data_IF_620110661401
#
_entry.id   IF_620110661401
#
_cell.length_a   1.000
_cell.length_b   1.000
_cell.length_c   1.000
_cell.angle_alpha   90.00
_cell.angle_beta   90.00
_cell.angle_gamma   90.00
#
_symmetry.space_group_name_H-M   'P 1'
#
loop_
_entity.id
_entity.type
_entity.pdbx_description
1 polymer ?
#
# COMPACT_ATOMS: atom_id res chain seq x y z
N UNK A 1 -7.62 -22.54 7.80
CA UNK A 1 -8.14 -21.53 7.95
C UNK A 1 -7.00 -20.12 7.51
N UNK A 2 -6.39 -20.18 8.71
CA UNK A 2 -5.07 -18.97 8.41
C UNK A 2 -4.53 -18.58 7.18
N UNK A 3 -4.45 -19.64 6.57
CA UNK A 3 -4.25 -19.29 4.90
C UNK A 3 -4.70 -18.26 4.15
N UNK A 4 -6.02 -18.43 4.30
CA UNK A 4 -6.86 -17.98 3.54
C UNK A 4 -7.31 -16.66 3.68
N UNK A 5 -7.12 -16.41 5.32
CA UNK A 5 -7.07 -15.06 5.99
C UNK A 5 -6.01 -14.04 5.47
N UNK A 6 -4.49 -14.69 5.60
CA UNK A 6 -3.62 -14.25 4.84
C UNK A 6 -3.66 -13.87 3.64
N UNK A 7 -4.29 -14.19 2.71
CA UNK A 7 -4.18 -14.23 1.06
C UNK A 7 -5.67 -13.32 1.34
N UNK A 8 -6.50 -13.34 1.73
CA UNK A 8 -7.15 -11.64 1.90
C UNK A 8 -7.00 -10.59 2.29
N UNK A 9 -5.62 -10.78 3.55
CA UNK A 9 -5.58 -9.41 3.61
C UNK A 9 -4.57 -9.15 2.83
N UNK A 10 -3.37 -9.44 2.34
CA UNK A 10 -2.49 -9.59 1.18
C UNK A 10 -3.59 -8.64 0.07
N UNK A 11 -4.35 -9.11 -0.50
CA UNK A 11 -5.20 -8.79 -1.50
C UNK A 11 -6.38 -7.90 -1.49
N UNK A 12 -6.04 -7.25 -0.10
CA UNK A 12 -6.71 -6.34 0.52
C UNK A 12 -5.70 -5.06 0.54
N UNK A 13 -4.73 -5.14 1.11
CA UNK A 13 -3.29 -4.53 0.84
C UNK A 13 -2.97 -4.20 -0.78
N UNK A 14 -2.95 -5.19 -1.77
CA UNK A 14 -2.91 -4.60 -2.95
C UNK A 14 -3.75 -4.21 -3.50
N UNK A 15 -5.25 -4.07 -2.96
CA UNK A 15 -6.38 -2.94 -3.57
C UNK A 15 -6.15 -1.28 -3.02
N UNK A 16 -5.77 -1.52 -1.88
CA UNK A 16 -5.23 -0.39 -1.33
C UNK A 16 -4.22 0.54 -1.72
N UNK A 17 -3.38 0.04 -2.43
CA UNK A 17 -1.63 0.57 -2.59
C UNK A 17 -2.45 0.89 -4.06
N UNK A 18 -3.04 0.02 -4.81
CA UNK A 18 -3.14 0.11 -6.54
C UNK A 18 -4.45 1.69 -6.46
N UNK A 19 -5.12 1.75 -5.40
CA UNK A 19 -5.94 3.31 -5.22
C UNK A 19 -4.87 3.90 -4.75
N UNK A 20 -4.09 3.92 -4.26
CA UNK A 20 -3.13 5.16 -3.25
C UNK A 20 -2.14 5.62 -5.09
N UNK A 21 -1.57 4.34 -5.38
CA UNK A 21 -1.31 4.84 -6.81
C UNK A 21 -1.61 5.34 -7.91
N UNK A 22 -3.18 5.74 -7.72
CA UNK A 22 -4.32 6.18 -8.44
C UNK A 22 -4.03 7.77 -8.24
N UNK A 23 -4.35 7.57 -7.37
CA UNK A 23 -4.82 8.67 -6.35
C UNK A 23 -3.74 10.01 -6.25
N UNK A 24 -2.40 8.86 -5.92
CA UNK A 24 -1.07 9.71 -6.16
C UNK A 24 -0.79 10.40 -7.82
N UNK A 25 -1.13 9.68 -8.86
CA UNK A 25 -1.38 10.54 -10.34
C UNK A 25 -2.19 11.78 -10.46
N UNK A 26 -3.36 11.22 -9.68
CA UNK A 26 -4.66 12.39 -9.80
C UNK A 26 -4.38 13.15 -9.28
N UNK A 27 -3.51 13.25 -7.84
CA UNK A 27 -2.89 14.26 -7.09
C UNK A 27 -2.02 15.40 -8.14
N UNK A 28 -1.16 14.69 -8.28
CA UNK A 28 0.06 15.28 -9.27
C UNK A 28 -0.57 16.27 -10.42
N UNK A 29 -2.13 15.76 -10.93
CA UNK A 29 -2.67 16.34 -11.84
C UNK A 29 -3.38 17.58 -11.40
N UNK A 30 -3.55 17.89 -9.56
CA UNK A 30 -4.36 18.72 -8.91
C UNK A 30 -5.58 18.63 -8.95
N UNK A 31 -6.48 17.20 -9.54
CA UNK A 31 -7.42 16.74 -10.27
C UNK A 31 -8.50 16.42 -8.80
N UNK A 32 -7.66 15.63 -7.58
CA UNK A 32 -8.36 15.55 -6.34
C UNK A 32 -7.19 15.55 -5.17
N UNK A 33 -7.86 16.20 -3.94
CA UNK A 33 -7.29 16.49 -2.81
C UNK A 33 -7.84 15.16 -1.91
N UNK A 34 -8.17 14.20 -1.90
CA UNK A 34 -8.23 12.78 -1.50
C UNK A 34 -7.51 12.50 -0.52
N UNK A 35 -7.31 11.82 0.33
CA UNK A 35 -6.10 10.74 1.46
C UNK A 35 -5.98 9.72 1.30
N UNK A 36 -4.93 9.46 1.16
CA UNK A 36 -4.53 8.37 0.67
C UNK A 36 -5.03 7.05 2.24
N UNK A 37 -5.36 6.06 1.58
CA UNK A 37 -6.05 4.39 1.97
C UNK A 37 -4.99 4.13 2.98
N UNK A 38 -5.20 3.68 4.70
CA UNK A 38 -3.99 3.41 5.08
C UNK A 38 -4.73 2.29 6.33
N UNK A 39 -5.96 1.84 6.05
CA UNK A 39 -7.00 1.32 6.72
C UNK A 39 -7.00 -0.26 7.02
N UNK A 40 -6.41 -0.81 5.66
CA UNK A 40 -5.70 -1.88 5.64
C UNK A 40 -4.72 -2.24 6.45
N UNK A 41 -3.67 -1.51 5.74
CA UNK A 41 -2.24 -2.02 7.20
C UNK A 41 -2.33 -1.56 8.42
N UNK A 42 -3.00 -0.13 8.50
CA UNK A 42 -3.10 0.04 10.47
C UNK A 42 -3.71 -1.07 11.43
N UNK A 43 -4.68 -2.32 10.38
CA UNK A 43 -5.20 -3.13 10.92
C UNK A 43 -4.52 -4.62 11.01
N UNK A 44 -3.43 -4.58 10.30
CA UNK A 44 -2.87 -5.86 10.10
C UNK A 44 -1.37 -5.62 10.36
N UNK A 45 -0.83 -4.67 10.57
CA UNK A 45 0.12 -4.34 10.42
C UNK A 45 1.28 -5.36 11.16
N UNK A 46 0.71 -5.66 12.55
CA UNK A 46 1.23 -6.45 13.58
C UNK A 46 1.38 -7.77 13.57
N UNK A 47 0.29 -8.21 12.86
CA UNK A 47 -0.16 -9.61 12.63
C UNK A 47 0.43 -10.01 11.22
N UNK A 48 1.81 -9.61 10.47
CA UNK A 48 2.43 -10.01 9.29
C UNK A 48 3.49 -10.51 9.43
N UNK A 49 3.87 -11.29 10.56
CA UNK A 49 5.36 -12.05 11.04
C UNK A 49 5.44 -13.43 9.67
N UNK A 50 4.41 -13.27 8.96
CA UNK A 50 4.44 -14.76 7.61
C UNK A 50 4.70 -13.33 6.51
N UNK A 51 4.89 -12.47 6.13
CA UNK A 51 5.78 -11.39 5.54
C UNK A 51 6.86 -10.94 5.95
N UNK A 52 8.02 -11.69 4.66
CA UNK A 52 9.45 -11.27 4.92
C UNK A 52 9.45 -10.07 5.67
N UNK A 53 10.64 -9.72 6.11
CA UNK A 53 10.63 -8.31 7.44
C UNK A 53 11.17 -7.31 5.94
N UNK A 54 11.88 -7.57 4.97
CA UNK A 54 12.35 -6.48 3.88
C UNK A 54 11.07 -5.90 3.71
N UNK A 55 10.11 -6.52 3.35
CA UNK A 55 8.29 -6.36 2.34
C UNK A 55 8.01 -5.58 3.43
N UNK A 56 7.71 -6.29 4.86
CA UNK A 56 7.35 -5.24 6.32
C UNK A 56 7.72 -3.75 6.08
N UNK A 57 9.13 -3.84 5.90
CA UNK A 57 9.35 -2.28 6.42
C UNK A 57 9.54 -1.61 5.09
N UNK A 58 9.38 -2.28 3.64
CA UNK A 58 9.04 -1.30 2.74
C UNK A 58 7.28 -1.22 2.36
N UNK A 59 6.23 -1.45 3.35
CA UNK A 59 5.12 -1.40 3.66
C UNK A 59 5.49 -0.23 4.28
N UNK A 60 5.62 -0.54 5.87
CA UNK A 60 5.65 0.35 6.74
C UNK A 60 6.11 1.97 6.65
N UNK A 61 7.05 1.71 5.64
CA UNK A 61 7.91 2.97 5.17
C UNK A 61 6.72 4.09 4.22
N UNK A 62 5.95 3.09 2.84
CA UNK A 62 5.24 3.60 2.25
C UNK A 62 4.02 4.26 2.85
N UNK A 63 3.68 3.57 3.83
CA UNK A 63 2.28 3.81 4.55
C UNK A 63 2.43 4.78 5.46
N UNK A 64 3.52 4.96 6.08
CA UNK A 64 4.08 6.31 7.06
C UNK A 64 4.14 7.44 6.65
N UNK A 65 4.58 7.43 5.47
CA UNK A 65 4.57 8.89 4.15
C UNK A 65 3.37 9.00 3.89
N UNK A 66 2.35 7.94 3.52
CA UNK A 66 0.77 8.19 2.77
C UNK A 66 0.08 8.59 4.36
N UNK A 67 0.57 8.43 5.49
CA UNK A 67 0.11 9.16 6.80
C UNK A 67 0.65 10.81 7.30
N UNK A 68 1.98 11.08 6.80
CA UNK A 68 2.55 12.09 6.56
C UNK A 68 1.95 13.00 5.38
N UNK A 69 1.75 12.69 4.59
CA UNK A 69 0.68 13.20 3.39
C UNK A 69 -0.98 13.82 3.90
N UNK A 70 -1.37 12.27 4.87
CA UNK A 70 -2.78 12.85 5.05
C UNK A 70 -3.00 13.84 5.65
N UNK A 71 -1.97 14.13 6.85
CA UNK A 71 -1.68 15.09 7.68
C UNK A 71 -1.42 16.63 6.93
N UNK A 72 -0.73 16.70 6.35
CA UNK A 72 -0.69 17.81 5.58
C UNK A 72 -1.99 18.06 4.67
N UNK A 73 -2.56 16.95 4.27
CA UNK A 73 -3.45 17.48 3.43
C UNK A 73 -5.01 18.02 4.32
N UNK A 74 -4.91 17.43 5.67
CA UNK A 74 -5.71 18.26 6.48
C UNK A 74 -5.34 19.72 7.05
N UNK A 75 -4.29 19.77 7.06
CA UNK A 75 -3.95 21.41 7.52
C UNK A 75 -4.03 21.95 6.33
N UNK A 76 -3.45 21.75 4.66
CA UNK A 76 -4.18 22.34 4.12
C UNK A 76 -5.15 22.72 3.66
N UNK A 77 -6.49 22.00 3.96
CA UNK A 77 -7.67 22.24 4.09
C UNK A 77 -8.16 22.72 5.44
N UNK A 78 -7.46 22.58 6.39
CA UNK A 78 -8.07 23.58 7.72
C UNK A 78 -7.58 24.79 7.19
N UNK A 79 -6.84 25.45 6.82
CA UNK A 79 -6.36 27.05 6.48
C UNK A 79 -6.91 27.34 5.22
N UNK A 80 -7.55 25.89 3.96
CA UNK A 80 -8.12 27.10 3.29
C UNK A 80 -7.11 26.92 1.89
N UNK A 81 -5.72 26.92 2.14
CA UNK A 81 -4.67 27.63 1.00
C UNK A 81 -4.50 25.83 0.17
N UNK A 82 -4.55 26.58 -0.73
CA UNK A 82 -3.97 26.21 -2.11
C UNK A 82 -3.05 26.02 -2.40
N UNK A 83 -1.70 26.84 -1.88
CA UNK A 83 -0.49 27.09 -1.95
C UNK A 83 0.40 25.98 -0.94
N UNK A 84 0.19 25.36 -0.19
CA UNK A 84 -0.29 24.48 0.80
C UNK A 84 0.13 23.10 -0.37
N UNK A 85 -1.47 22.78 -0.76
CA UNK A 85 -1.42 21.64 -1.39
C UNK A 85 -0.71 21.60 -2.95
N UNK A 86 -0.11 22.85 -3.63
CA UNK A 86 0.84 22.64 -4.72
C UNK A 86 2.40 22.05 -3.98
N UNK A 87 2.46 22.48 -2.93
CA UNK A 87 4.04 22.17 -2.51
C UNK A 87 4.07 20.43 -1.88
N UNK A 88 2.86 19.87 -1.46
CA UNK A 88 2.77 18.70 -1.45
C UNK A 88 3.39 17.43 -2.26
N UNK A 89 4.74 17.25 -1.80
CA UNK A 89 5.63 15.84 -2.93
C UNK A 89 5.09 14.69 -2.94
N UNK A 90 3.92 14.57 -3.47
CA UNK A 90 3.13 12.82 -3.24
C UNK A 90 4.28 12.05 -4.07
N UNK A 91 5.01 12.77 -5.41
CA UNK A 91 6.27 11.59 -6.18
C UNK A 91 6.75 10.82 -4.79
N UNK A 92 7.77 11.28 -3.63
CA UNK A 92 7.41 10.64 -2.32
C UNK A 92 7.11 8.92 -2.51
N UNK A 93 5.89 8.89 -2.31
CA UNK A 93 5.33 7.79 -2.27
C UNK A 93 5.59 6.74 -3.87
N UNK A 94 5.88 7.01 -4.71
CA UNK A 94 5.90 6.60 -6.16
C UNK A 94 6.93 4.87 -5.76
N UNK A 95 8.03 5.40 -5.73
CA UNK A 95 8.94 4.20 -5.18
C UNK A 95 8.23 3.36 -4.35
N UNK A 96 8.11 3.39 -2.99
CA UNK A 96 7.69 2.35 -1.77
C UNK A 96 6.16 1.94 -2.46
N UNK A 97 5.53 2.89 -2.64
CA UNK A 97 4.16 1.86 -3.30
C UNK A 97 4.67 0.87 -4.48
N UNK A 98 5.43 1.26 -5.53
CA UNK A 98 5.77 0.08 -6.89
C UNK A 98 6.22 -0.94 -6.07
N UNK A 99 7.79 -0.80 -4.80
CA UNK A 99 8.31 -1.77 -4.12
C UNK A 99 7.43 -2.50 -4.06
N UNK A 100 6.43 -2.49 -2.73
CA UNK A 100 5.48 -2.63 -1.84
C UNK A 100 4.66 -3.71 -2.75
N UNK A 101 3.82 -2.77 -3.76
CA UNK A 101 3.39 -3.57 -5.03
C UNK A 101 3.93 -5.06 -5.08
N UNK A 102 4.81 -4.94 -5.58
CA UNK A 102 5.82 -6.11 -6.53
C UNK A 102 6.15 -7.30 -5.19
N UNK A 103 6.11 -6.90 -3.94
CA UNK A 103 6.45 -8.06 -3.10
C UNK A 103 5.10 -8.34 -2.59
N UNK A 104 4.49 -7.64 -2.74
CA UNK A 104 2.86 -8.86 -2.71
C UNK A 104 2.29 -8.97 -3.35
N UNK A 105 2.77 -9.08 -4.85
CA UNK A 105 2.19 -9.91 -5.71
C UNK A 105 3.03 -10.96 -6.04
N UNK A 106 4.48 -10.90 -5.60
CA UNK A 106 5.35 -12.28 -5.83
C UNK A 106 4.90 -13.23 -4.58
N UNK A 107 4.53 -12.28 -3.41
CA UNK A 107 4.11 -13.55 -1.96
C UNK A 107 3.23 -14.38 -2.77
N UNK A 108 2.12 -13.41 -3.10
CA UNK A 108 0.66 -13.77 -3.64
C UNK A 108 1.30 -15.05 -4.67
N UNK A 109 1.70 -14.79 -5.48
CA UNK A 109 2.53 -16.37 -6.93
C UNK A 109 2.69 -17.53 -5.70
N UNK A 110 4.14 -17.19 -4.94
CA UNK A 110 4.52 -18.17 -4.31
C UNK A 110 3.70 -18.90 -3.27
N UNK A 111 2.33 -18.13 -2.82
CA UNK A 111 1.77 -19.15 -1.71
C UNK A 111 0.17 -19.13 -2.14
N UNK A 112 -0.18 -18.96 -3.76
CA UNK A 112 -1.22 -19.42 -4.47
C UNK A 112 -0.90 -20.62 -4.99
N UNK A 113 0.47 -20.91 -5.92
CA UNK A 113 1.01 -21.84 -6.65
C UNK A 113 1.04 -23.14 -5.57
N UNK A 114 1.54 -22.56 -4.78
CA UNK A 114 1.28 -24.37 -3.39
C UNK A 114 0.07 -25.36 -3.53
N UNK A 115 -0.64 -24.92 -4.06
CA UNK A 115 -1.65 -25.54 -4.51
C UNK A 115 -1.84 -26.81 -6.01
N UNK A 116 -0.80 -26.33 -6.70
CA UNK A 116 -0.35 -27.27 -7.86
C UNK A 116 0.82 -27.85 -7.55
N UNK A 117 0.84 -28.73 -7.02
CA UNK A 117 1.36 -29.72 -7.20
C UNK A 117 1.08 -30.48 -8.38
N UNK A 118 1.34 -31.11 -9.38
CA UNK A 118 1.23 -32.35 -10.17
C UNK A 118 2.09 -33.40 -9.40
N UNK A 119 1.43 -34.14 -9.08
CA UNK A 119 2.03 -35.43 -8.59
C UNK A 119 2.21 -35.87 -9.78
N UNK A 120 3.63 -35.73 -10.12
CA UNK A 120 4.07 -36.79 -11.45
C UNK A 120 5.13 -37.70 -10.57
N UNK A 121 4.35 -38.92 -10.01
CA UNK A 121 5.31 -39.95 -9.33
C UNK A 121 6.11 -40.45 -10.63
N UNK A 122 7.48 -41.03 -10.50
CA UNK A 122 7.95 -42.09 -11.23
C UNK A 122 7.45 -43.26 -12.12
#
# INVERSE_FOLDING_TARGET
>A
KQQKERLTVVRSLLSEINHNQKLMEAFSLQWQTKKFKTGTWKRNKDKMDYIDPGLRYTLADAYEIAEEFNREIDAAKKHQSTSYLAGIRVDRLKEPLAKSKQGLEEWLELNQSKKKLPTAAQ
#
